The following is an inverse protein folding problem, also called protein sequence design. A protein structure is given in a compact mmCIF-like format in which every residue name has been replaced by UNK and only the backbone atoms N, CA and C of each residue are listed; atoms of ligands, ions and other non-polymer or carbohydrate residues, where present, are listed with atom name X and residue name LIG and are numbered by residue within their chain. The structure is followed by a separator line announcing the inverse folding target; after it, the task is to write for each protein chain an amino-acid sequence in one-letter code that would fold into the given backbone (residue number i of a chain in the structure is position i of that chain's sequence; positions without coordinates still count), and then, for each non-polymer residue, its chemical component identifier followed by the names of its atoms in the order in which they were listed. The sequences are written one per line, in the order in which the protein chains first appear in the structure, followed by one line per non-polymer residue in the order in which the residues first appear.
data_IF_827312513085
#
_entry.id   IF_827312513085
#
_cell.length_a   1.000
_cell.length_b   1.000
_cell.length_c   1.000
_cell.angle_alpha   90.00
_cell.angle_beta   90.00
_cell.angle_gamma   90.00
#
_symmetry.space_group_name_H-M   'P 1'
#
loop_
_entity.id
_entity.type
_entity.pdbx_description
1 polymer ?
#
# COMPACT_ATOMS: atom_id res chain seq x y z
N UNK A 1 -1.35 -7.43 4.56
CA UNK A 1 -1.43 -6.42 5.60
C UNK A 1 -3.11 -6.36 6.34
N UNK A 2 -3.20 -6.22 7.37
CA UNK A 2 -3.99 -5.53 7.86
C UNK A 2 -4.64 -3.88 7.91
N UNK A 3 -3.47 -3.35 8.53
CA UNK A 3 -3.34 -1.79 8.43
C UNK A 3 -2.37 -1.35 7.93
N UNK A 4 -2.25 -0.10 7.79
CA UNK A 4 -0.59 0.45 7.75
C UNK A 4 -1.14 1.98 8.06
N UNK A 5 0.06 2.36 9.07
CA UNK A 5 -0.85 3.93 8.79
C UNK A 5 0.82 4.70 9.53
N UNK A 6 0.80 5.84 9.22
CA UNK A 6 1.91 7.01 8.73
C UNK A 6 1.01 8.16 9.24
N UNK A 7 2.43 9.10 10.28
CA UNK A 7 1.72 10.30 10.88
C UNK A 7 0.57 10.86 9.86
N UNK A 8 0.13 12.02 10.12
CA UNK A 8 -1.67 12.49 9.53
C UNK A 8 -2.79 11.47 9.02
N UNK A 9 -2.50 10.05 8.69
CA UNK A 9 -3.61 9.56 8.18
C UNK A 9 -4.76 9.26 9.35
N UNK A 10 -5.27 9.52 8.63
CA UNK A 10 -7.33 8.94 9.35
C UNK A 10 -7.41 7.51 9.43
N UNK A 11 -7.70 6.72 10.77
CA UNK A 11 -8.19 5.21 11.11
C UNK A 11 -8.94 4.97 10.10
N UNK A 12 -8.12 3.60 9.61
CA UNK A 12 -8.89 2.97 8.19
C UNK A 12 -10.47 2.79 8.89
N UNK A 13 -11.64 3.16 7.92
CA UNK A 13 -12.59 2.86 8.30
C UNK A 13 -13.25 1.88 7.27
N UNK A 14 -14.10 0.91 7.00
CA UNK A 14 -14.11 0.07 6.06
C UNK A 14 -15.97 0.15 5.67
N UNK A 15 -16.56 0.26 4.67
CA UNK A 15 -18.06 0.63 4.71
C UNK A 15 -18.80 -0.93 5.13
N UNK A 16 -20.37 -0.27 5.22
CA UNK A 16 -21.29 -1.11 6.10
C UNK A 16 -20.77 -2.75 5.15
N UNK A 17 -21.30 -3.85 5.72
CA UNK A 17 -20.94 -5.24 5.32
C UNK A 17 -19.19 -5.42 4.91
N UNK A 18 -18.79 -4.35 4.80
CA UNK A 18 -17.33 -5.23 4.83
C UNK A 18 -16.20 -5.45 5.73
N UNK A 19 -15.71 -5.96 5.27
CA UNK A 19 -14.50 -6.50 6.91
C UNK A 19 -12.87 -7.02 6.11
N UNK A 20 -12.03 -7.12 6.93
CA UNK A 20 -10.76 -7.58 6.45
C UNK A 20 -10.73 -9.14 7.82
N UNK A 21 -10.28 -10.08 7.04
CA UNK A 21 -10.19 -11.18 7.40
C UNK A 21 -9.07 -11.96 8.42
N UNK A 22 -9.04 -12.18 9.60
CA UNK A 22 -8.61 -12.47 10.40
C UNK A 22 -8.65 -14.03 10.76
N UNK A 23 -8.00 -15.02 10.40
CA UNK A 23 -8.41 -16.00 10.78
C UNK A 23 -8.31 -16.94 12.16
N UNK A 24 -8.91 -17.94 12.58
CA UNK A 24 -8.55 -18.24 13.69
C UNK A 24 -7.26 -18.73 13.77
N UNK A 25 -6.73 -18.91 14.66
CA UNK A 25 -5.10 -19.09 15.25
C UNK A 25 -4.33 -18.28 14.34
N UNK A 26 -4.37 -17.23 13.29
CA UNK A 26 -3.76 -16.09 12.87
C UNK A 26 -2.65 -15.53 13.97
N UNK A 27 -1.67 -15.17 14.35
CA UNK A 27 -0.14 -14.62 14.98
C UNK A 27 -0.56 -13.30 14.31
N UNK A 28 -0.96 -11.93 15.15
CA UNK A 28 -0.57 -10.30 14.36
C UNK A 28 0.65 -10.15 15.05
N UNK A 29 1.27 -9.88 13.89
CA UNK A 29 2.88 -8.59 14.26
C UNK A 29 2.48 -7.97 13.48
N UNK A 30 3.27 -6.84 14.74
CA UNK A 30 3.37 -5.59 14.93
C UNK A 30 4.38 -4.99 14.32
N UNK A 31 5.09 -4.21 13.02
CA UNK A 31 6.27 -3.59 13.10
C UNK A 31 6.04 -2.21 12.97
N UNK A 32 7.27 -1.40 13.87
CA UNK A 32 7.07 -0.33 13.90
C UNK A 32 8.26 0.59 13.76
N UNK A 33 8.22 1.40 12.86
CA UNK A 33 9.15 2.42 12.46
C UNK A 33 9.53 3.42 13.55
N UNK A 34 10.62 3.69 14.55
CA UNK A 34 10.60 4.71 15.17
C UNK A 34 11.90 5.34 14.61
N UNK A 35 11.82 6.88 14.56
CA UNK A 35 12.69 7.54 14.56
C UNK A 35 13.36 8.45 15.10
N UNK A 36 14.61 8.46 15.82
CA UNK A 36 15.00 8.40 17.12
C UNK A 36 15.48 9.90 17.14
N UNK A 37 15.16 10.04 18.36
CA UNK A 37 14.58 11.76 19.00
C UNK A 37 16.64 12.09 19.51
N UNK A 38 17.40 11.29 20.26
CA UNK A 38 18.80 10.88 20.27
C UNK A 38 18.27 10.78 22.06
N UNK A 39 17.72 10.90 22.33
CA UNK A 39 17.41 10.16 23.79
C UNK A 39 16.64 8.91 24.30
N UNK A 40 16.99 7.94 25.25
CA UNK A 40 16.33 6.90 25.53
C UNK A 40 14.93 7.16 26.31
N UNK A 41 13.90 6.75 25.38
CA UNK A 41 12.74 6.73 25.97
C UNK A 41 12.26 5.32 25.98
N UNK A 42 10.79 5.37 26.83
CA UNK A 42 9.86 4.37 26.85
C UNK A 42 8.44 4.48 25.70
N UNK A 43 7.93 3.91 24.96
CA UNK A 43 7.03 3.81 23.97
C UNK A 43 6.14 2.69 24.24
N UNK A 44 4.39 2.94 24.37
CA UNK A 44 3.91 1.94 24.57
C UNK A 44 2.40 1.81 23.69
N UNK A 45 3.18 2.18 22.20
CA UNK A 45 2.18 2.33 21.06
C UNK A 45 1.17 1.42 20.58
N UNK A 46 -0.30 1.29 20.37
CA UNK A 46 -1.04 0.43 20.61
C UNK A 46 -1.97 0.69 19.10
N UNK A 47 -2.77 -0.65 18.83
CA UNK A 47 -3.62 -0.49 17.81
C UNK A 47 -5.28 -1.15 17.94
N UNK A 48 -6.23 -0.68 17.91
CA UNK A 48 -7.66 -0.97 18.38
C UNK A 48 -7.84 -1.45 17.05
N UNK A 49 -8.65 -2.97 17.09
CA UNK A 49 -9.15 -3.81 15.91
C UNK A 49 -10.90 -3.71 16.50
N UNK A 50 -11.78 -3.21 15.27
CA UNK A 50 -13.14 -2.89 15.69
C UNK A 50 -13.69 -4.16 14.76
N UNK A 51 -14.22 -5.11 15.52
CA UNK A 51 -14.79 -6.25 14.80
C UNK A 51 -16.53 -6.53 14.30
N UNK A 52 -16.59 -6.87 13.07
CA UNK A 52 -17.56 -6.67 12.55
C UNK A 52 -18.93 -7.70 13.76
N UNK A 53 -19.94 -6.79 14.14
CA UNK A 53 -21.11 -7.22 14.74
C UNK A 53 -22.17 -7.91 13.68
N UNK A 54 -22.18 -7.46 12.60
CA UNK A 54 -23.37 -7.85 11.88
C UNK A 54 -22.70 -8.85 10.84
N UNK A 55 -23.43 -9.18 9.72
CA UNK A 55 -23.46 -9.84 8.32
C UNK A 55 -22.29 -9.51 7.76
N UNK A 56 -21.11 -10.41 7.27
CA UNK A 56 -19.97 -9.27 6.95
C UNK A 56 -20.35 -9.70 5.04
N UNK A 57 -20.53 -8.88 3.94
CA UNK A 57 -21.03 -9.40 2.50
C UNK A 57 -19.39 -9.38 1.97
N UNK A 58 -18.90 -8.61 2.14
CA UNK A 58 -17.64 -8.89 1.05
C UNK A 58 -16.35 -8.86 1.43
N UNK A 59 -15.35 -9.51 1.30
CA UNK A 59 -14.11 -8.99 2.27
C UNK A 59 -13.18 -8.21 1.51
N UNK A 60 -12.52 -7.15 2.41
CA UNK A 60 -11.28 -6.42 1.81
C UNK A 60 -9.97 -7.28 1.76
N UNK A 61 -9.69 -7.35 0.85
CA UNK A 61 -7.85 -7.92 0.41
C UNK A 61 -7.20 -6.49 -0.01
N UNK A 62 -6.15 -6.85 0.88
CA UNK A 62 -4.90 -5.63 0.53
C UNK A 62 -3.87 -6.29 -0.31
N UNK A 63 -3.43 -5.88 -1.32
CA UNK A 63 -2.28 -6.39 -1.90
C UNK A 63 -1.18 -4.97 -2.33
N UNK A 64 -0.08 -5.58 -2.02
CA UNK A 64 0.97 -4.75 -2.02
C UNK A 64 1.45 -5.22 -4.33
N UNK A 65 1.43 -4.33 -5.04
CA UNK A 65 2.09 -4.44 -5.99
C UNK A 65 3.58 -3.69 -6.40
N UNK A 66 4.37 -4.21 -5.87
CA UNK A 66 5.90 -4.15 -5.28
C UNK A 66 6.65 -4.77 -6.07
N UNK A 67 7.96 -4.40 -6.82
CA UNK A 67 8.93 -4.43 -7.75
C UNK A 67 9.35 -5.96 -7.25
N UNK A 68 10.42 -6.52 -7.79
CA UNK A 68 10.94 -7.30 -7.15
C UNK A 68 12.64 -7.31 -6.61
N UNK A 69 12.14 -7.49 -5.09
CA UNK A 69 13.51 -7.10 -4.26
C UNK A 69 14.81 -7.24 -4.66
N UNK A 70 14.90 -8.50 -5.37
CA UNK A 70 16.04 -9.34 -5.32
C UNK A 70 16.69 -8.40 -6.90
N UNK A 71 15.77 -7.72 -7.99
CA UNK A 71 16.16 -6.95 -9.01
C UNK A 71 16.45 -5.21 -8.37
N UNK A 72 15.47 -4.51 -8.00
CA UNK A 72 15.50 -3.31 -7.37
C UNK A 72 17.15 -3.14 -6.87
N UNK A 73 17.53 -2.01 -8.10
CA UNK A 73 18.51 -1.45 -7.82
C UNK A 73 18.82 0.19 -8.46
N UNK A 74 18.33 1.15 -7.64
CA UNK A 74 18.76 2.16 -8.31
C UNK A 74 20.60 2.81 -8.23
N UNK A 75 20.80 3.24 -9.47
CA UNK A 75 22.09 3.36 -9.81
C UNK A 75 22.28 4.36 -8.53
N UNK A 76 24.01 4.60 -8.37
CA UNK A 76 24.59 6.39 -7.75
C UNK A 76 24.24 7.14 -8.26
N UNK A 77 24.04 8.24 -7.97
CA UNK A 77 23.51 9.86 -8.74
C UNK A 77 22.58 10.01 -10.02
N UNK A 78 21.71 8.90 -9.70
CA UNK A 78 20.77 8.76 -10.93
C UNK A 78 19.86 9.84 -10.24
N UNK A 79 19.35 10.82 -10.91
CA UNK A 79 18.06 11.62 -10.54
C UNK A 79 17.11 10.89 -10.71
N UNK A 80 16.45 10.50 -11.43
CA UNK A 80 15.58 9.93 -12.25
C UNK A 80 15.09 8.58 -12.38
N UNK A 81 15.75 7.74 -11.96
CA UNK A 81 15.66 6.09 -11.80
C UNK A 81 13.80 6.04 -11.53
N UNK A 82 13.39 5.04 -12.76
CA UNK A 82 12.04 4.39 -12.89
C UNK A 82 11.95 3.17 -12.31
N UNK A 83 11.18 2.92 -11.54
CA UNK A 83 11.33 1.65 -11.36
C UNK A 83 9.04 1.01 -11.73
N UNK A 84 9.05 -0.15 -12.08
CA UNK A 84 7.81 -0.55 -11.99
C UNK A 84 7.29 -2.04 -11.87
N UNK A 85 5.85 -2.23 -11.33
CA UNK A 85 5.30 -3.41 -10.97
C UNK A 85 3.92 -3.59 -11.75
N UNK A 86 3.55 -4.39 -11.86
CA UNK A 86 2.08 -5.10 -12.35
C UNK A 86 1.59 -5.80 -11.44
N UNK A 87 0.18 -6.12 -11.60
CA UNK A 87 -0.74 -7.04 -10.53
C UNK A 87 -2.13 -7.14 -11.92
N UNK A 88 -2.34 -8.11 -12.00
CA UNK A 88 -3.61 -8.84 -12.73
C UNK A 88 -4.47 -9.39 -11.67
N UNK A 89 -5.91 -8.97 -12.14
CA UNK A 89 -7.02 -9.61 -11.46
C UNK A 89 -7.68 -10.84 -12.03
N UNK A 90 -7.85 -11.94 -11.29
CA UNK A 90 -8.20 -13.03 -11.52
C UNK A 90 -9.29 -13.17 -11.75
N UNK A 91 -10.67 -12.36 -11.02
CA UNK A 91 -11.35 -12.28 -11.19
C UNK A 91 -12.24 -10.79 -10.84
N UNK A 92 -13.41 -10.48 -11.00
CA UNK A 92 -14.65 -9.59 -11.02
C UNK A 92 -14.11 -8.35 -9.85
N UNK A 93 -13.41 -7.85 -9.88
CA UNK A 93 -13.33 -6.97 -8.27
C UNK A 93 -13.47 -5.71 -8.62
N UNK A 94 -13.46 -4.36 -7.14
CA UNK A 94 -13.77 -3.26 -7.20
C UNK A 94 -12.70 -2.57 -6.22
N UNK A 95 -12.44 -1.90 -6.68
CA UNK A 95 -10.90 -0.92 -6.20
C UNK A 95 -11.34 -0.07 -5.20
N UNK A 96 -11.02 -0.04 -3.58
CA UNK A 96 -11.70 1.14 -2.83
C UNK A 96 -10.29 2.19 -2.23
N UNK A 97 -9.05 1.48 -2.60
CA UNK A 97 -8.04 2.93 -2.15
C UNK A 97 -6.77 2.64 -2.65
N UNK A 98 -6.08 3.31 -2.78
CA UNK A 98 -4.43 3.27 -3.59
C UNK A 98 -3.50 3.78 -2.66
N UNK A 99 -3.01 3.22 -1.84
CA UNK A 99 -1.03 3.94 -0.96
C UNK A 99 -0.13 3.62 -1.62
N UNK A 100 0.53 4.98 -2.20
CA UNK A 100 1.86 4.58 -3.02
C UNK A 100 3.08 4.69 -1.47
N UNK A 101 3.40 3.87 -1.94
CA UNK A 101 5.28 3.52 -1.00
C UNK A 101 6.13 3.56 -1.32
N UNK A 102 6.78 4.80 -0.66
CA UNK A 102 8.69 4.64 -1.41
C UNK A 102 8.86 5.42 0.14
N UNK A 103 10.19 5.59 0.12
CA UNK A 103 11.35 5.82 1.06
C UNK A 103 11.85 7.35 0.38
N UNK A 104 12.51 7.69 0.56
CA UNK A 104 13.22 9.76 1.05
C UNK A 104 13.66 10.05 -0.41
N UNK A 105 13.95 8.71 -1.61
CA UNK A 105 14.27 9.24 -2.99
C UNK A 105 13.17 9.28 -3.74
N UNK A 106 11.57 8.65 -3.20
CA UNK A 106 10.76 8.68 -3.90
C UNK A 106 10.04 10.14 -4.79
N UNK A 107 9.65 10.16 -6.07
CA UNK A 107 9.65 11.37 -6.97
C UNK A 107 8.20 11.65 -6.82
N UNK A 108 7.97 10.48 -7.59
CA UNK A 108 6.20 10.31 -8.40
C UNK A 108 6.14 9.28 -8.03
N UNK A 109 4.94 8.61 -8.21
CA UNK A 109 4.07 7.61 -8.66
C UNK A 109 2.46 7.64 -9.33
N UNK A 110 2.72 6.79 -10.05
CA UNK A 110 0.95 6.59 -10.98
C UNK A 110 0.50 4.93 -10.63
N UNK A 111 -0.58 5.05 -10.83
CA UNK A 111 -1.54 3.60 -10.86
C UNK A 111 -1.87 4.21 -11.82
N UNK A 112 -1.93 3.09 -13.43
CA UNK A 112 -2.97 3.04 -14.47
C UNK A 112 -3.22 1.83 -14.50
N UNK A 113 -4.09 1.33 -15.00
CA UNK A 113 -5.07 0.45 -15.17
C UNK A 113 -5.30 -0.37 -16.76
N UNK A 114 -4.96 -1.41 -16.97
CA UNK A 114 -5.30 -1.83 -18.41
C UNK A 114 -6.22 -3.08 -18.13
N UNK A 115 -7.46 -2.38 -19.12
CA UNK A 115 -8.53 -3.78 -19.33
C UNK A 115 -8.13 -4.71 -20.09
N UNK A 116 -8.88 -5.70 -20.82
CA UNK A 116 -8.88 -6.92 -21.29
C UNK A 116 -8.56 -6.36 -22.86
N UNK A 117 -9.51 -5.58 -23.04
CA UNK A 117 -9.92 -4.93 -24.73
C UNK A 117 -8.45 -4.05 -24.70
N UNK A 118 -7.69 -4.00 -23.97
CA UNK A 118 -6.60 -3.21 -24.34
C UNK A 118 -6.53 -1.86 -23.99
N UNK A 119 -7.59 -1.15 -23.62
CA UNK A 119 -7.62 0.25 -23.27
C UNK A 119 -7.34 0.47 -21.81
N UNK A 120 -6.87 1.58 -21.46
CA UNK A 120 -6.33 2.17 -20.45
C UNK A 120 -6.87 3.37 -19.76
N UNK A 121 -6.40 3.65 -18.28
CA UNK A 121 -6.90 4.99 -17.52
C UNK A 121 -6.06 4.89 -16.26
N UNK A 122 -5.47 6.17 -16.21
CA UNK A 122 -5.12 6.05 -15.20
C UNK A 122 -5.88 6.61 -13.90
N UNK A 123 -5.58 5.76 -12.61
CA UNK A 123 -6.54 5.82 -11.51
C UNK A 123 -5.96 7.01 -10.67
N UNK A 124 -4.32 6.98 -10.48
CA UNK A 124 -4.23 8.15 -9.38
C UNK A 124 -3.05 8.31 -10.29
N UNK A 125 -2.58 9.52 -9.55
CA UNK A 125 -0.93 10.21 -9.97
C UNK A 125 -0.34 11.02 -9.00
N UNK A 126 0.05 11.11 -8.02
CA UNK A 126 0.60 11.29 -7.41
C UNK A 126 2.27 12.21 -7.72
N UNK A 127 2.40 12.96 -8.83
CA UNK A 127 3.25 13.66 -9.61
C UNK A 127 4.67 14.40 -8.70
N UNK A 128 4.10 14.74 -7.51
CA UNK A 128 5.10 15.48 -6.58
C UNK A 128 5.08 14.58 -4.65
N UNK A 129 6.08 13.22 -4.73
CA UNK A 129 5.48 12.60 -3.84
C UNK A 129 6.41 13.05 -2.48
N UNK A 130 5.65 12.89 -1.39
CA UNK A 130 6.87 13.37 -0.75
C UNK A 130 6.61 12.17 0.77
N UNK A 131 7.88 11.90 1.35
CA UNK A 131 7.63 10.80 1.96
C UNK A 131 6.75 10.94 3.51
N UNK A 132 7.22 12.32 3.89
CA UNK A 132 6.15 12.86 4.92
C UNK A 132 4.81 12.95 4.84
N UNK A 133 4.30 13.02 3.62
CA UNK A 133 2.99 12.68 3.14
C UNK A 133 2.48 11.27 2.51
N UNK A 134 2.60 10.47 3.30
CA UNK A 134 2.19 8.69 3.07
C UNK A 134 0.57 8.94 3.30
N UNK A 135 -0.35 9.11 2.14
CA UNK A 135 -1.87 9.54 2.37
C UNK A 135 -2.03 7.94 1.68
N UNK A 136 -2.88 7.74 2.31
CA UNK A 136 -4.10 6.45 1.72
C UNK A 136 -5.21 7.76 1.20
N UNK A 137 -5.45 7.18 -0.71
CA UNK A 137 -6.33 7.69 -1.40
C UNK A 137 -7.64 7.12 -1.77
N UNK A 138 -8.39 7.67 -0.55
CA UNK A 138 -10.08 6.31 -1.09
C UNK A 138 -10.27 7.33 -2.19
N UNK A 139 -11.07 6.21 -2.92
CA UNK A 139 -12.12 6.57 -4.01
C UNK A 139 -13.50 6.84 -3.52
N UNK A 140 -13.86 8.01 -3.91
CA UNK A 140 -15.46 8.05 -3.31
C UNK A 140 -16.45 6.62 -3.87
N UNK A 141 -16.47 6.36 -5.27
CA UNK A 141 -17.22 5.12 -5.52
C UNK A 141 -16.04 4.15 -5.91
N UNK A 142 -16.52 2.53 -5.58
CA UNK A 142 -15.38 1.37 -5.30
C UNK A 142 -15.08 1.47 -7.22
N UNK A 143 -14.31 1.19 -7.69
CA UNK A 143 -13.61 1.40 -9.24
C UNK A 143 -13.93 -0.37 -9.48
N UNK A 144 -15.31 -0.42 -10.41
CA UNK A 144 -15.14 -1.64 -11.68
C UNK A 144 -14.09 -2.39 -12.10
N UNK A 145 -13.64 -3.24 -11.89
CA UNK A 145 -12.26 -3.66 -12.32
C UNK A 145 -12.64 -5.44 -12.81
N UNK A 146 -12.95 -5.56 -14.10
CA UNK A 146 -13.06 -6.77 -14.61
C UNK A 146 -11.93 -7.69 -14.95
N UNK A 147 -12.47 -8.96 -14.49
CA UNK A 147 -11.16 -10.14 -14.46
C UNK A 147 -10.43 -9.72 -16.09
N UNK A 148 -9.04 -10.31 -15.84
CA UNK A 148 -8.23 -9.66 -16.82
C UNK A 148 -7.45 -8.21 -16.89
N UNK A 149 -8.33 -7.43 -16.11
CA UNK A 149 -7.70 -6.28 -16.19
C UNK A 149 -6.03 -6.61 -15.53
N UNK A 150 -5.01 -5.36 -15.21
CA UNK A 150 -3.89 -5.01 -15.34
C UNK A 150 -4.03 -4.37 -14.38
N UNK A 151 -2.92 -3.84 -13.30
CA UNK A 151 -2.71 -2.34 -12.55
C UNK A 151 -0.89 -2.43 -12.94
N UNK A 152 -0.81 -1.36 -13.68
CA UNK A 152 0.65 -0.95 -14.16
C UNK A 152 1.22 0.05 -12.64
N UNK A 153 1.98 0.02 -11.72
CA UNK A 153 2.63 0.95 -10.93
C UNK A 153 3.83 1.50 -11.22
N UNK A 154 4.00 2.70 -11.43
CA UNK A 154 4.72 3.15 -12.40
C UNK A 154 5.68 4.43 -11.32
N UNK A 155 6.88 3.70 -10.93
CA UNK A 155 7.21 4.99 -9.81
C UNK A 155 8.87 5.58 -10.21
N UNK A 156 9.65 6.90 -9.65
CA UNK A 156 10.58 7.41 -9.58
C UNK A 156 11.34 7.67 -8.94
N UNK A 157 12.38 7.58 -8.76
CA UNK A 157 13.52 7.97 -7.35
C UNK A 157 14.69 8.92 -8.03
N UNK A 158 14.90 9.76 -7.14
CA UNK A 158 16.33 10.62 -7.09
C UNK A 158 16.97 10.30 -6.45
N UNK A 159 18.09 9.61 -6.74
CA UNK A 159 19.34 9.06 -6.09
C UNK A 159 20.50 10.15 -6.57
N UNK A 160 20.10 11.48 -6.53
CA UNK A 160 21.11 12.36 -7.10
C UNK A 160 21.98 13.34 -5.85
N UNK A 161 22.70 13.89 -5.77
CA UNK A 161 22.80 14.97 -4.96
C UNK A 161 22.03 15.89 -4.53
N UNK A 162 21.02 16.85 -5.80
CA UNK A 162 19.99 17.30 -5.50
C UNK A 162 19.12 17.12 -4.95
N UNK A 163 18.74 15.73 -4.53
CA UNK A 163 17.51 15.03 -3.57
C UNK A 163 18.13 15.63 -2.01
N UNK A 164 17.95 16.70 -1.39
CA UNK A 164 18.09 16.90 0.31
C UNK A 164 18.00 15.88 1.25
N UNK A 165 16.90 14.74 0.55
CA UNK A 165 16.48 13.66 1.46
C UNK A 165 17.58 12.66 1.13
N UNK A 166 18.22 12.71 0.46
CA UNK A 166 19.23 11.40 0.40
C UNK A 166 20.18 11.45 0.99
N UNK A 167 20.35 10.31 1.76
CA UNK A 167 21.37 10.33 2.51
C UNK A 167 22.68 10.04 2.62
N UNK A 168 22.91 9.57 1.13
CA UNK A 168 24.35 9.49 0.49
C UNK A 168 23.87 9.35 -1.47
N UNK A 169 24.43 10.36 -2.24
CA UNK A 169 23.88 10.17 -3.22
C UNK A 169 25.45 9.21 -4.05
N UNK A 170 26.05 8.48 -3.60
CA UNK A 170 27.58 8.02 -3.66
C UNK A 170 27.11 6.54 -3.91
N UNK A 171 26.12 6.14 -3.27
CA UNK A 171 25.37 4.77 -3.02
C UNK A 171 24.81 4.09 -4.23
N UNK A 172 24.89 2.62 -4.22
CA UNK A 172 23.76 1.90 -5.38
C UNK A 172 22.69 1.67 -4.29
N UNK A 173 21.16 1.90 -4.29
CA UNK A 173 20.51 1.83 -3.52
C UNK A 173 19.49 0.47 -3.74
N UNK A 174 18.69 -0.15 -2.92
CA UNK A 174 18.51 -1.75 -3.20
C UNK A 174 17.23 -1.46 -2.26
N UNK A 175 16.51 -2.80 -2.62
CA UNK A 175 15.05 -3.02 -1.82
C UNK A 175 15.58 -3.10 -0.16
N UNK A 176 14.57 -2.83 0.70
CA UNK A 176 15.16 -3.00 2.16
C UNK A 176 13.93 -2.01 2.78
N UNK A 177 13.83 -2.47 4.57
CA UNK A 177 13.09 -1.97 5.12
C UNK A 177 13.50 -0.23 5.70
N UNK A 178 14.41 -0.21 5.90
CA UNK A 178 14.72 1.08 6.13
C UNK A 178 15.11 2.30 5.27
N UNK A 179 14.45 3.39 6.00
CA UNK A 179 14.40 4.72 5.40
C UNK A 179 15.15 5.14 4.38
N UNK A 180 16.93 4.54 4.70
CA UNK A 180 17.79 4.98 3.73
C UNK A 180 18.38 4.30 2.86
N UNK A 181 17.11 2.65 2.97
CA UNK A 181 17.19 1.53 1.43
C UNK A 181 16.42 2.46 0.95
N UNK A 182 15.44 1.54 0.11
CA UNK A 182 14.11 1.85 -0.72
C UNK A 182 12.87 0.51 -0.62
N UNK A 183 12.05 1.21 -0.92
CA UNK A 183 10.57 0.30 -1.41
C UNK A 183 9.92 0.91 -2.62
N UNK A 184 9.08 -0.16 -3.29
CA UNK A 184 8.58 0.99 -4.37
C UNK A 184 6.99 -0.69 -3.76
N UNK A 185 6.08 0.18 -3.45
CA UNK A 185 4.83 -0.64 -3.08
C UNK A 185 3.56 0.28 -3.45
N UNK A 186 2.82 -0.21 -4.85
CA UNK A 186 1.27 0.36 -5.09
C UNK A 186 0.43 -0.25 -4.00
N UNK A 187 0.34 -0.11 -3.11
CA UNK A 187 -1.11 -0.77 -2.22
C UNK A 187 -2.12 -0.41 -2.55
N UNK A 188 -3.20 -1.15 -3.07
CA UNK A 188 -4.37 -1.58 -3.17
C UNK A 188 -5.74 -2.40 -2.46
N UNK A 189 -6.90 -1.51 -1.72
CA UNK A 189 -7.78 -2.47 -1.58
C UNK A 189 -8.56 -2.60 -2.15
N UNK A 190 -9.19 -3.85 -2.53
CA UNK A 190 -9.80 -4.43 -3.36
C UNK A 190 -11.13 -5.50 -2.30
N UNK A 191 -12.37 -5.63 -3.23
CA UNK A 191 -12.83 -6.67 -2.87
C UNK A 191 -13.42 -7.31 -4.26
N UNK A 192 -13.87 -8.73 -4.20
CA UNK A 192 -14.18 -9.44 -5.40
C UNK A 192 -15.41 -9.55 -5.63
N UNK A 193 -16.20 -9.79 -6.63
CA UNK A 193 -17.64 -10.10 -6.75
C UNK A 193 -18.04 -10.90 -6.35
N UNK A 194 -17.63 -12.70 -7.27
CA UNK A 194 -17.74 -13.71 -6.54
C UNK A 194 -17.96 -14.23 -4.81
N UNK A 195 -17.20 -13.16 -4.47
CA UNK A 195 -17.71 -13.09 -2.80
C UNK A 195 -19.16 -13.24 -1.81
N UNK A 196 -19.46 -14.31 -1.52
CA UNK A 196 -20.76 -14.37 -0.35
C UNK A 196 -20.30 -14.51 0.62
N UNK A 197 -20.27 -14.12 1.53
CA UNK A 197 -19.68 -14.29 2.69
C UNK A 197 -21.00 -14.03 3.34
N UNK A 198 -21.51 -15.26 4.06
CA UNK A 198 -22.28 -14.91 5.27
C UNK A 198 -21.90 -15.49 6.81
N UNK A 199 -20.94 -14.36 7.11
CA UNK A 199 -20.56 -14.78 8.50
C UNK A 199 -21.37 -14.22 9.65
N UNK A 200 -22.03 -14.55 10.15
CA UNK A 200 -23.17 -14.22 11.26
C UNK A 200 -23.37 -15.10 11.98
N UNK A 201 -23.09 -15.18 13.13
CA UNK A 201 -23.45 -15.55 14.32
C UNK A 201 -22.72 -15.11 15.72
N UNK A 202 -22.81 -13.98 16.10
CA UNK A 202 -22.28 -13.82 17.72
C UNK A 202 -22.94 -14.90 18.89
N UNK A 203 -21.25 -15.93 18.83
CA UNK A 203 -20.97 -16.20 19.85
C UNK A 203 -20.77 -15.39 20.72
N UNK A 204 -21.69 -14.99 21.62
CA UNK A 204 -20.90 -13.91 23.20
C UNK A 204 -19.72 -14.89 23.53
N UNK A 205 -18.39 -13.81 23.24
CA UNK A 205 -17.49 -14.58 24.60
C UNK A 205 -18.45 -13.76 25.73
N UNK A 206 -18.13 -14.79 26.58
CA UNK A 206 -18.30 -15.26 27.85
C UNK A 206 -16.73 -15.02 28.72
#
# INVERSE_FOLDING_TARGET
MLVGWAPGMSPLALEPGQAKLVKKGSVLVFQMHYTTTGDAAKDQTGVALWFSKGPVEKRVITKGVTVDPRSFTIPAGDANYEARSTFTFTEDAHIHMFMPHMHVRGKDFEYKIVYPDGTSKILLRVPKYDFNWQLTYFVKEAIAVPKGSRIDCVAHFDNSANNKYNPDPTQVVRWGDQTWEEMMIGWIDYTLDGQHIKAGTQTALK
#
